data_IF_886583312147
#
_entry.id   IF_886583312147
#
_cell.length_a   1.000
_cell.length_b   1.000
_cell.length_c   1.000
_cell.angle_alpha   90.00
_cell.angle_beta   90.00
_cell.angle_gamma   90.00
#
_symmetry.space_group_name_H-M   'P 1'
#
loop_
_entity.id
_entity.type
_entity.pdbx_description
1 polymer ?
#
# COMPACT_ATOMS: atom_id res chain seq x y z
N UNK A 1 35.62 11.53 6.03
CA UNK A 1 35.07 11.63 4.36
C UNK A 1 33.63 11.00 4.18
N UNK A 2 33.13 12.42 3.93
CA UNK A 2 31.80 11.98 3.35
C UNK A 2 31.08 13.44 3.63
N UNK A 3 31.09 14.19 2.23
CA UNK A 3 30.07 15.37 1.76
C UNK A 3 28.50 15.11 2.22
N UNK A 4 27.64 15.93 2.71
CA UNK A 4 26.18 16.58 2.91
C UNK A 4 26.07 17.36 1.49
N UNK A 5 25.45 17.02 0.54
CA UNK A 5 25.07 18.07 -0.25
C UNK A 5 23.84 18.72 -0.19
N UNK A 6 23.52 19.76 0.58
CA UNK A 6 22.70 20.59 0.70
C UNK A 6 21.99 20.57 -1.31
N UNK A 7 20.90 20.70 -1.10
CA UNK A 7 20.28 20.82 -2.09
C UNK A 7 19.77 22.22 -1.83
N UNK A 8 20.04 23.25 -2.91
CA UNK A 8 19.98 24.75 -3.08
C UNK A 8 18.35 25.13 -2.59
N UNK A 9 18.61 26.38 -1.67
CA UNK A 9 17.63 27.32 -1.76
C UNK A 9 17.04 27.79 -3.25
N UNK A 10 15.59 27.71 -3.03
CA UNK A 10 15.33 28.89 -3.96
C UNK A 10 13.99 29.70 -3.34
N UNK A 11 14.78 30.65 -3.22
CA UNK A 11 13.73 31.53 -2.73
C UNK A 11 11.93 32.02 -3.15
N UNK A 12 11.21 31.78 -2.07
CA UNK A 12 10.19 32.21 -2.48
C UNK A 12 9.74 32.74 -1.67
N UNK A 13 10.32 34.39 -1.10
CA UNK A 13 10.02 35.36 -0.10
C UNK A 13 8.76 35.81 -0.62
N UNK A 14 7.37 34.83 0.02
CA UNK A 14 6.21 35.78 -0.10
C UNK A 14 5.80 36.95 1.69
N UNK A 15 6.12 37.93 0.70
CA UNK A 15 5.73 38.71 2.13
C UNK A 15 4.51 38.56 2.43
N UNK A 16 4.28 38.22 3.50
CA UNK A 16 2.85 38.02 4.43
C UNK A 16 3.30 38.62 5.38
N UNK A 17 2.08 39.85 5.58
CA UNK A 17 2.46 40.90 6.41
C UNK A 17 1.68 40.59 7.75
N UNK A 18 2.63 40.13 8.41
CA UNK A 18 2.06 39.82 9.97
C UNK A 18 1.61 41.18 10.60
N UNK A 19 0.22 41.22 10.86
CA UNK A 19 -0.49 41.91 11.59
C UNK A 19 -0.93 41.64 12.81
N UNK A 20 0.49 41.83 13.85
CA UNK A 20 -0.02 41.81 15.30
C UNK A 20 -1.55 42.15 15.87
N UNK A 21 -1.74 41.30 16.48
CA UNK A 21 -3.30 41.58 16.90
C UNK A 21 -2.41 41.64 18.48
N UNK A 22 -3.27 42.67 18.68
CA UNK A 22 -3.15 43.14 20.67
C UNK A 22 -3.74 42.36 20.76
N UNK A 23 -2.78 40.95 21.90
CA UNK A 23 -3.64 40.66 23.20
C UNK A 23 -4.25 41.15 24.06
N UNK A 24 -5.28 40.44 24.48
CA UNK A 24 -6.65 40.91 25.06
C UNK A 24 -6.07 41.10 26.63
N UNK A 25 -6.19 42.02 27.23
CA UNK A 25 -5.94 42.26 28.60
C UNK A 25 -6.45 41.42 29.30
N UNK A 26 -5.62 40.67 30.03
CA UNK A 26 -5.48 39.27 30.86
C UNK A 26 -6.73 39.51 31.79
N UNK A 27 -7.70 39.16 32.04
CA UNK A 27 -8.36 38.90 32.60
C UNK A 27 -9.13 37.41 32.61
N UNK A 28 -8.45 36.83 31.88
CA UNK A 28 -8.69 35.31 31.74
C UNK A 28 -8.21 34.49 33.26
N UNK A 29 -8.85 33.49 33.74
CA UNK A 29 -8.64 32.97 34.69
C UNK A 29 -6.74 32.45 34.35
N UNK A 30 -6.40 31.89 35.26
CA UNK A 30 -4.59 31.70 34.89
C UNK A 30 -5.04 29.94 34.26
N UNK A 31 -4.49 29.93 33.47
CA UNK A 31 -4.42 28.68 32.55
C UNK A 31 -3.95 28.03 32.88
N UNK A 32 -4.71 26.13 33.50
CA UNK A 32 -4.20 25.47 34.41
C UNK A 32 -2.73 24.63 33.76
N UNK A 33 -2.03 24.51 34.60
CA UNK A 33 -0.89 24.28 34.55
C UNK A 33 -1.17 22.46 34.83
N UNK A 34 -0.13 21.88 33.98
CA UNK A 34 -0.22 20.33 33.95
C UNK A 34 0.14 20.08 35.90
N UNK A 35 -0.27 19.44 36.17
CA UNK A 35 0.02 19.44 37.74
C UNK A 35 0.74 18.11 37.59
N UNK A 36 1.78 18.07 39.33
CA UNK A 36 2.32 17.17 39.09
C UNK A 36 2.01 15.74 39.60
N UNK A 37 2.92 14.78 39.15
CA UNK A 37 1.94 13.28 39.58
C UNK A 37 1.78 13.13 41.09
N UNK A 38 1.09 12.83 41.54
CA UNK A 38 0.73 12.94 42.85
C UNK A 38 -0.28 11.35 43.24
N UNK A 39 0.07 11.16 44.49
CA UNK A 39 -0.97 9.50 44.87
C UNK A 39 -2.38 10.43 45.35
N UNK A 40 -3.76 9.26 45.10
CA UNK A 40 -4.95 9.49 45.51
C UNK A 40 -5.19 10.02 46.66
N UNK A 41 -4.48 9.71 47.66
CA UNK A 41 -4.68 10.28 49.12
C UNK A 41 -4.09 12.04 49.52
N UNK A 42 -2.89 12.67 47.96
CA UNK A 42 -2.52 13.32 48.33
C UNK A 42 -3.30 14.79 47.37
N UNK A 43 -4.67 14.52 47.23
CA UNK A 43 -5.64 15.35 46.39
C UNK A 43 -5.87 16.32 46.94
N UNK A 44 -6.18 17.86 46.78
CA UNK A 44 -7.12 18.59 47.65
C UNK A 44 -8.28 18.07 47.75
N UNK A 45 -9.31 18.63 48.21
CA UNK A 45 -10.52 17.85 48.90
C UNK A 45 -11.67 19.10 48.02
N UNK A 46 -10.93 20.21 47.60
CA UNK A 46 -11.71 20.96 47.17
C UNK A 46 -10.98 21.84 45.66
N UNK A 47 -10.15 21.46 45.39
CA UNK A 47 -9.39 21.86 43.96
C UNK A 47 -9.01 20.47 43.34
N UNK A 48 -9.46 20.46 42.06
CA UNK A 48 -9.64 19.50 41.75
C UNK A 48 -8.30 19.64 40.10
N UNK A 49 -6.92 20.31 40.03
CA UNK A 49 -6.32 20.75 39.13
C UNK A 49 -6.16 20.00 38.01
N UNK A 50 -6.45 18.40 38.18
CA UNK A 50 -6.25 17.66 37.45
C UNK A 50 -7.56 17.30 36.58
N UNK A 51 -8.57 17.73 37.13
CA UNK A 51 -9.91 17.89 36.20
C UNK A 51 -9.95 19.03 35.08
N UNK A 52 -9.36 20.12 35.81
CA UNK A 52 -9.22 21.71 35.17
C UNK A 52 -8.22 21.25 34.03
N UNK A 53 -7.32 20.60 34.26
CA UNK A 53 -6.27 20.59 33.32
C UNK A 53 -6.76 19.32 32.31
N UNK A 54 -7.32 18.40 32.85
CA UNK A 54 -7.97 17.27 31.69
C UNK A 54 -9.38 18.06 30.81
N UNK A 55 -9.87 19.05 31.16
CA UNK A 55 -10.92 20.02 30.77
C UNK A 55 -10.24 20.45 29.74
N UNK A 56 -9.06 20.75 29.96
CA UNK A 56 -8.34 21.95 28.74
C UNK A 56 -7.45 21.48 27.64
N UNK A 57 -7.57 19.83 27.92
CA UNK A 57 -6.89 19.19 26.70
C UNK A 57 -7.67 18.67 26.07
N UNK A 58 -9.04 18.34 26.39
CA UNK A 58 -10.23 18.13 26.09
C UNK A 58 -10.84 19.20 24.63
N UNK A 59 -11.11 20.33 25.47
CA UNK A 59 -11.13 21.56 24.67
C UNK A 59 -10.42 21.99 23.68
N UNK A 60 -8.94 21.79 24.21
CA UNK A 60 -7.97 21.84 22.90
C UNK A 60 -7.99 21.09 21.98
N UNK A 61 -8.11 19.70 21.90
CA UNK A 61 -8.57 18.43 21.13
C UNK A 61 -9.99 18.89 20.19
N UNK A 62 -10.78 19.42 20.95
CA UNK A 62 -12.15 19.84 20.50
C UNK A 62 -12.62 20.90 19.20
N UNK A 63 -11.35 22.05 19.41
CA UNK A 63 -11.10 23.33 18.76
C UNK A 63 -9.73 22.92 18.13
N UNK A 64 -8.85 21.92 18.12
CA UNK A 64 -7.71 21.85 17.10
C UNK A 64 -8.24 20.47 16.43
N UNK A 65 -9.40 20.43 16.26
CA UNK A 65 -9.91 19.49 14.55
C UNK A 65 -9.16 20.50 13.49
N UNK A 66 -8.10 19.66 12.88
CA UNK A 66 -7.41 20.28 11.41
C UNK A 66 -8.32 20.53 10.86
N UNK A 67 -8.74 21.70 9.64
CA UNK A 67 -9.31 22.31 9.17
C UNK A 67 -9.72 20.57 8.05
N UNK A 68 -8.78 20.13 7.70
CA UNK A 68 -9.25 18.93 6.40
C UNK A 68 -10.27 17.90 7.23
N UNK A 69 -9.90 17.79 8.65
CA UNK A 69 -10.80 16.81 9.59
C UNK A 69 -11.74 16.94 9.58
N UNK A 70 -12.52 18.58 10.00
CA UNK A 70 -13.81 19.10 9.95
C UNK A 70 -14.32 19.17 8.60
N UNK A 71 -13.62 19.46 7.60
CA UNK A 71 -14.18 19.31 6.39
C UNK A 71 -14.55 17.89 5.67
N UNK A 72 -14.18 16.80 6.57
CA UNK A 72 -13.97 15.48 6.55
C UNK A 72 -14.88 14.81 7.01
N UNK A 73 -15.17 15.43 8.52
CA UNK A 73 -16.21 14.59 9.65
C UNK A 73 -17.81 14.55 9.03
N UNK A 74 -18.05 15.14 7.98
CA UNK A 74 -19.61 15.42 7.74
C UNK A 74 -19.43 14.32 6.62
N UNK A 75 -18.91 14.06 5.42
CA UNK A 75 -19.08 13.24 4.38
C UNK A 75 -18.60 11.55 5.32
N UNK A 76 -17.61 11.35 6.05
CA UNK A 76 -17.45 10.09 6.68
C UNK A 76 -18.44 9.75 6.98
N UNK A 77 -19.32 10.74 8.47
CA UNK A 77 -20.55 10.39 9.04
C UNK A 77 -21.21 9.34 8.20
N UNK A 78 -21.76 10.69 6.82
CA UNK A 78 -22.80 9.89 6.20
C UNK A 78 -22.28 8.63 5.33
N UNK A 79 -21.00 8.33 5.32
CA UNK A 79 -20.57 7.06 4.46
C UNK A 79 -20.44 6.43 5.81
N UNK A 80 -20.47 6.02 6.61
CA UNK A 80 -20.66 5.12 7.97
C UNK A 80 -22.35 4.45 8.36
N UNK A 81 -23.15 5.40 7.81
CA UNK A 81 -24.39 5.01 8.32
C UNK A 81 -24.87 4.34 7.05
N UNK A 82 -24.06 4.59 5.64
CA UNK A 82 -24.77 3.98 4.58
C UNK A 82 -24.01 2.21 4.41
N UNK A 83 -22.70 2.54 5.06
CA UNK A 83 -21.94 1.28 5.42
C UNK A 83 -23.14 0.50 6.38
N UNK A 84 -23.28 1.37 7.21
CA UNK A 84 -23.93 0.71 8.57
C UNK A 84 -25.11 -0.78 8.45
N UNK A 85 -25.95 0.19 6.75
CA UNK A 85 -27.14 0.09 6.74
C UNK A 85 -27.18 -0.92 5.93
N UNK A 86 -26.31 -0.98 4.48
CA UNK A 86 -26.37 -1.75 3.39
C UNK A 86 -25.11 -2.95 4.03
N UNK A 87 -25.83 -4.38 3.22
CA UNK A 87 -25.13 -5.30 3.32
C UNK A 87 -23.92 -5.45 2.83
N UNK A 88 -22.95 -5.89 2.71
CA UNK A 88 -22.20 -6.37 2.12
C UNK A 88 -22.29 -6.72 0.72
N UNK A 89 -23.19 -7.62 0.28
CA UNK A 89 -23.90 -8.07 -0.85
C UNK A 89 -24.44 -6.66 -1.87
N UNK A 90 -25.09 -6.31 -1.50
CA UNK A 90 -25.67 -4.66 -1.85
C UNK A 90 -24.09 -3.47 -2.01
N UNK A 91 -23.05 -3.78 -1.44
CA UNK A 91 -22.08 -2.78 -1.92
C UNK A 91 -21.16 -3.65 -2.77
N UNK A 92 -21.42 -4.20 -2.78
CA UNK A 92 -20.51 -5.36 -4.16
C UNK A 92 -21.03 -4.80 -5.45
N UNK A 93 -22.74 -5.30 -5.34
CA UNK A 93 -23.55 -5.04 -6.27
C UNK A 93 -23.83 -3.28 -6.75
N UNK A 94 -23.56 -2.39 -6.52
CA UNK A 94 -23.76 -0.88 -5.93
C UNK A 94 -22.32 -0.93 -6.94
N UNK A 95 -20.78 -1.35 -6.08
CA UNK A 95 -19.83 -1.01 -6.54
C UNK A 95 -19.10 -1.68 -8.23
N UNK A 96 -20.58 -2.52 -8.76
CA UNK A 96 -20.49 -3.32 -9.78
C UNK A 96 -21.23 -2.54 -10.79
N UNK A 97 -22.14 -1.35 -10.43
CA UNK A 97 -23.01 -0.98 -11.13
C UNK A 97 -22.44 -0.25 -12.57
N UNK A 98 -22.68 -0.33 -13.43
CA UNK A 98 -21.70 0.50 -15.13
C UNK A 98 -22.40 1.92 -14.82
N UNK A 99 -23.30 2.40 -14.28
CA UNK A 99 -23.64 4.00 -14.37
C UNK A 99 -22.37 4.68 -12.96
N UNK A 100 -21.92 4.44 -12.46
CA UNK A 100 -21.04 4.99 -11.54
C UNK A 100 -20.13 4.38 -11.69
N UNK A 101 -19.26 4.76 -12.70
CA UNK A 101 -17.66 4.56 -13.38
C UNK A 101 -16.40 5.49 -11.88
N UNK A 102 -17.17 6.67 -11.96
CA UNK A 102 -16.30 7.60 -11.01
C UNK A 102 -15.98 6.99 -9.79
N UNK A 103 -17.31 6.39 -9.19
CA UNK A 103 -17.06 5.62 -7.43
C UNK A 103 -15.99 4.57 -7.37
N UNK A 104 -16.49 3.41 -8.73
CA UNK A 104 -15.48 2.30 -8.62
C UNK A 104 -13.69 3.06 -8.88
N UNK A 105 -13.38 3.85 -9.54
CA UNK A 105 -12.21 4.11 -9.51
C UNK A 105 -11.63 4.92 -8.21
N UNK A 106 -12.68 5.82 -7.88
CA UNK A 106 -12.34 6.22 -6.08
C UNK A 106 -11.91 4.75 -5.59
N UNK A 107 -13.22 3.63 -5.31
CA UNK A 107 -12.63 2.58 -4.67
C UNK A 107 -11.33 2.02 -4.75
N UNK A 108 -11.20 1.86 -5.93
CA UNK A 108 -9.51 1.66 -6.50
C UNK A 108 -8.86 2.26 -6.08
N UNK A 109 -9.05 3.40 -6.33
CA UNK A 109 -7.15 4.57 -5.55
C UNK A 109 -7.76 4.48 -3.83
N UNK A 110 -9.14 3.78 -3.73
CA UNK A 110 -8.81 3.94 -1.84
C UNK A 110 -8.42 2.89 -1.37
N UNK A 111 -8.63 1.63 -2.31
CA UNK A 111 -7.40 0.59 -2.26
C UNK A 111 -6.42 0.70 -1.81
N UNK A 112 -6.00 1.22 -2.65
CA UNK A 112 -4.21 1.48 -3.48
C UNK A 112 -3.61 2.22 -1.93
N UNK A 113 -4.48 3.62 -1.96
CA UNK A 113 -4.18 4.27 -0.74
C UNK A 113 -4.07 3.45 0.95
N UNK A 114 -5.02 3.04 1.12
CA UNK A 114 -5.27 1.81 2.51
C UNK A 114 -4.11 1.05 2.22
N UNK A 115 -3.85 0.42 0.88
CA UNK A 115 -2.29 -0.60 1.02
C UNK A 115 -1.34 0.23 1.41
N UNK A 116 -1.17 1.28 0.72
CA UNK A 116 0.51 2.35 1.07
C UNK A 116 0.13 2.77 2.71
N UNK A 117 -0.69 2.95 3.08
CA UNK A 117 -0.62 3.42 4.65
C UNK A 117 -0.17 2.06 5.53
N UNK A 118 -0.95 0.85 4.97
CA UNK A 118 -0.27 -0.07 5.75
C UNK A 118 1.34 -0.60 5.48
N UNK A 119 1.74 -0.47 4.22
CA UNK A 119 3.26 -0.16 4.39
C UNK A 119 3.84 0.53 4.18
N UNK A 120 3.31 1.92 5.04
CA UNK A 120 4.35 2.84 5.26
C UNK A 120 5.51 2.67 6.69
N UNK A 121 5.09 1.65 7.54
CA UNK A 121 6.53 1.35 7.88
C UNK A 121 6.97 0.13 7.73
N UNK A 122 7.34 0.00 6.57
CA UNK A 122 8.58 -0.29 5.47
C UNK A 122 9.45 0.42 4.96
N UNK A 123 9.92 -0.06 3.94
CA UNK A 123 10.75 0.71 2.76
C UNK A 123 9.99 0.91 1.72
N UNK A 124 10.76 1.60 0.54
CA UNK A 124 9.41 1.69 -0.80
C UNK A 124 9.12 0.60 -1.23
N UNK A 125 10.06 -0.44 -1.02
CA UNK A 125 9.28 -1.28 -2.20
C UNK A 125 7.89 -2.46 -1.08
N UNK A 126 8.29 -2.48 0.24
CA UNK A 126 6.92 -2.93 0.71
C UNK A 126 5.89 -1.90 0.51
N UNK A 127 5.88 -0.45 0.37
CA UNK A 127 4.92 0.57 0.03
C UNK A 127 4.20 0.09 -1.19
N UNK A 128 5.38 -0.13 -2.48
CA UNK A 128 5.18 -0.51 -3.57
C UNK A 128 3.88 -1.77 -4.23
N UNK A 129 4.69 -2.41 -3.11
CA UNK A 129 4.04 -3.96 -3.47
C UNK A 129 2.50 -4.01 -2.35
N UNK A 130 2.63 -3.35 -0.98
CA UNK A 130 1.49 -3.38 -0.43
C UNK A 130 0.33 -2.55 -1.11
N UNK A 131 0.82 -1.41 -1.52
CA UNK A 131 -0.45 -0.24 -2.74
C UNK A 131 -0.68 -1.44 -4.13
N UNK A 132 0.07 -1.93 -4.62
CA UNK A 132 -0.10 -2.19 -5.59
C UNK A 132 -1.36 -3.27 -5.08
N UNK A 133 -0.75 -4.84 -4.16
CA UNK A 133 -1.66 -5.60 -3.90
C UNK A 133 -3.12 -5.38 -3.24
N UNK A 134 -3.34 -4.33 -2.87
CA UNK A 134 -4.61 -3.62 -2.83
C UNK A 134 -5.50 -2.74 -3.93
N UNK A 135 -4.12 -2.40 -4.27
CA UNK A 135 -5.21 -1.79 -5.77
C UNK A 135 -5.38 -3.22 -6.71
N UNK A 136 -4.76 -4.27 -6.65
CA UNK A 136 -4.91 -5.45 -7.48
C UNK A 136 -6.17 -5.45 -7.18
N UNK A 137 -6.72 -6.53 -5.80
CA UNK A 137 -7.40 -6.66 -5.27
C UNK A 137 -8.48 -6.26 -5.57
N UNK A 138 -8.50 -4.69 -4.85
CA UNK A 138 -9.86 -3.91 -4.82
C UNK A 138 -10.44 -3.67 -6.53
N UNK A 139 -9.32 -3.82 -7.51
CA UNK A 139 -9.48 -3.58 -9.27
C UNK A 139 -10.26 -5.02 -9.53
N UNK A 140 -9.85 -6.42 -8.86
CA UNK A 140 -10.30 -7.17 -9.41
C UNK A 140 -12.07 -7.33 -8.88
N UNK A 141 -12.42 -6.75 -7.46
CA UNK A 141 -13.77 -6.83 -7.26
C UNK A 141 -14.59 -5.55 -7.86
N UNK A 142 -14.22 -4.65 -8.24
CA UNK A 142 -14.66 -3.40 -9.23
C UNK A 142 -14.75 -3.39 -10.83
N UNK A 143 -13.59 -4.33 -11.10
CA UNK A 143 -13.81 -4.14 -13.07
C UNK A 143 -13.34 -6.13 -13.07
N UNK A 144 -14.25 -6.77 -12.75
CA UNK A 144 -13.80 -8.49 -12.87
C UNK A 144 -13.55 -8.55 -14.35
N UNK A 145 -14.31 -7.73 -15.22
CA UNK A 145 -14.29 -8.13 -17.10
C UNK A 145 -12.72 -7.86 -17.15
N UNK A 146 -12.60 -5.87 -17.43
CA UNK A 146 -11.09 -5.79 -17.64
C UNK A 146 -10.17 -6.05 -16.78
N UNK A 147 -9.79 -6.64 -15.77
CA UNK A 147 -9.15 -7.52 -15.12
C UNK A 147 -8.25 -8.98 -15.77
N UNK A 148 -9.59 -9.45 -16.15
CA UNK A 148 -9.38 -10.28 -17.06
C UNK A 148 -8.46 -10.57 -17.78
N UNK A 149 -8.76 -9.54 -18.64
CA UNK A 149 -8.14 -9.30 -20.14
C UNK A 149 -6.68 -8.35 -20.29
N UNK A 150 -6.60 -7.64 -19.06
CA UNK A 150 -5.29 -6.89 -18.62
C UNK A 150 -4.34 -8.35 -18.39
N UNK A 151 -5.04 -9.39 -17.43
CA UNK A 151 -4.28 -10.18 -17.14
C UNK A 151 -4.06 -11.62 -18.03
N UNK A 152 -4.81 -11.64 -19.05
CA UNK A 152 -4.14 -12.55 -20.21
C UNK A 152 -3.25 -11.78 -20.91
N UNK A 153 -3.39 -10.52 -21.54
CA UNK A 153 -2.22 -9.70 -22.87
C UNK A 153 -1.18 -9.63 -21.77
N UNK A 154 -1.28 -9.53 -20.35
CA UNK A 154 0.65 -9.38 -19.29
C UNK A 154 0.59 -10.84 -19.09
N UNK A 155 -0.28 -11.62 -19.15
CA UNK A 155 0.74 -12.93 -18.85
C UNK A 155 1.38 -13.18 -20.19
N UNK A 156 1.02 -12.87 -21.78
CA UNK A 156 1.43 -13.60 -22.81
C UNK A 156 3.37 -12.46 -22.59
N UNK A 157 2.82 -11.21 -22.62
CA UNK A 157 4.25 -10.53 -22.70
C UNK A 157 5.43 -10.94 -21.29
N UNK A 158 4.78 -11.10 -20.03
CA UNK A 158 5.48 -11.82 -18.81
C UNK A 158 6.45 -12.60 -19.61
N UNK A 159 5.59 -13.84 -20.32
CA UNK A 159 6.19 -15.01 -20.76
C UNK A 159 7.42 -14.48 -21.18
N UNK A 160 7.10 -13.64 -22.53
CA UNK A 160 8.29 -13.26 -23.32
C UNK A 160 9.43 -12.37 -22.78
N UNK A 161 9.19 -11.73 -21.32
CA UNK A 161 10.05 -10.93 -20.73
C UNK A 161 11.04 -11.73 -19.84
N UNK A 162 10.21 -13.21 -19.78
CA UNK A 162 11.25 -14.04 -18.74
C UNK A 162 11.89 -14.33 -19.46
N UNK A 163 11.29 -15.26 -20.81
CA UNK A 163 12.14 -15.83 -21.78
C UNK A 163 13.53 -15.15 -21.97
N UNK A 164 13.40 -13.68 -22.49
CA UNK A 164 13.99 -12.89 -23.00
C UNK A 164 15.39 -12.79 -21.72
N UNK A 165 14.89 -12.67 -20.42
CA UNK A 165 15.43 -12.86 -19.43
C UNK A 165 16.50 -13.77 -18.72
N UNK A 166 15.57 -15.22 -19.11
CA UNK A 166 16.40 -16.54 -19.22
C UNK A 166 17.24 -16.68 -19.66
N UNK A 167 17.40 -16.32 -21.09
CA UNK A 167 18.14 -16.58 -22.23
C UNK A 167 19.79 -15.49 -21.86
N UNK A 168 19.12 -14.45 -21.71
CA UNK A 168 20.28 -13.55 -21.04
C UNK A 168 21.25 -13.98 -20.09
N UNK A 169 20.50 -14.16 -18.59
CA UNK A 169 21.00 -14.88 -17.68
C UNK A 169 21.96 -16.01 -18.16
N UNK A 170 21.19 -17.02 -19.22
CA UNK A 170 22.77 -18.22 -19.64
C UNK A 170 23.40 -17.76 -20.84
N UNK A 171 23.58 -16.56 -21.19
CA UNK A 171 24.58 -15.74 -22.17
C UNK A 171 24.15 -16.90 -23.41
N UNK A 172 23.11 -17.33 -23.70
CA UNK A 172 22.60 -17.59 -25.54
C UNK A 172 22.82 -16.65 -26.62
N UNK A 173 23.85 -16.70 -27.05
CA UNK A 173 24.03 -16.22 -28.33
C UNK A 173 22.93 -16.20 -29.73
N UNK A 174 22.86 -15.32 -29.94
CA UNK A 174 21.70 -15.40 -31.55
C UNK A 174 22.35 -16.36 -32.42
N UNK A 175 21.49 -17.45 -32.30
CA UNK A 175 21.61 -18.74 -33.29
C UNK A 175 21.43 -19.87 -32.57
N UNK A 176 21.57 -20.17 -31.43
CA UNK A 176 21.35 -21.16 -30.51
C UNK A 176 19.89 -21.46 -30.37
N UNK A 177 19.36 -22.81 -30.15
CA UNK A 177 18.01 -23.06 -29.95
C UNK A 177 17.39 -22.19 -28.62
N UNK A 178 16.40 -20.99 -28.58
CA UNK A 178 15.93 -20.72 -27.26
C UNK A 178 15.06 -21.76 -26.42
N UNK A 179 15.84 -21.74 -25.43
CA UNK A 179 14.86 -22.34 -24.16
C UNK A 179 13.91 -21.55 -23.80
N UNK A 180 12.64 -22.22 -24.08
CA UNK A 180 11.47 -21.97 -23.87
C UNK A 180 11.15 -22.45 -22.15
N UNK A 181 10.68 -21.15 -21.04
CA UNK A 181 10.27 -21.85 -20.09
C UNK A 181 8.65 -22.17 -20.09
N UNK A 182 8.20 -23.15 -20.02
CA UNK A 182 6.37 -23.32 -20.11
C UNK A 182 6.29 -22.20 -18.41
N UNK A 183 6.01 -21.58 -18.23
CA UNK A 183 5.41 -20.89 -17.10
C UNK A 183 3.93 -21.49 -17.34
N UNK A 184 3.19 -21.71 -16.02
CA UNK A 184 1.76 -22.50 -15.95
C UNK A 184 1.31 -20.98 -16.01
N UNK A 185 -0.01 -21.09 -16.91
CA UNK A 185 -0.83 -20.07 -16.95
C UNK A 185 -1.58 -19.30 -15.77
N UNK A 186 -1.16 -18.18 -15.22
CA UNK A 186 -1.37 -17.09 -14.70
C UNK A 186 -2.67 -17.13 -14.44
N UNK A 187 -3.49 -17.83 -14.14
CA UNK A 187 -4.72 -17.69 -13.82
C UNK A 187 -5.03 -17.14 -12.13
N UNK A 188 -6.01 -16.18 -11.78
CA UNK A 188 -6.11 -15.29 -10.80
C UNK A 188 -6.70 -17.42 -9.41
N UNK A 189 -5.69 -17.50 -8.90
CA UNK A 189 -6.21 -18.46 -7.62
C UNK A 189 -7.71 -18.05 -6.94
N UNK A 190 -8.68 -18.80 -7.15
CA UNK A 190 -9.63 -18.46 -6.53
C UNK A 190 -9.70 -18.63 -4.53
N UNK A 191 -8.46 -19.12 -4.31
CA UNK A 191 -8.05 -19.94 -3.36
C UNK A 191 -7.54 -19.41 -2.91
N UNK A 192 -6.75 -19.75 -1.72
CA UNK A 192 -5.32 -19.38 -1.17
C UNK A 192 -4.63 -20.47 -0.79
N UNK A 193 -5.12 -21.89 -1.10
CA UNK A 193 -4.62 -23.29 -1.12
C UNK A 193 -3.94 -23.14 -2.69
N UNK A 194 -4.89 -22.55 -3.68
CA UNK A 194 -4.43 -22.34 -4.90
C UNK A 194 -3.10 -21.21 -5.68
N UNK A 195 -3.39 -20.50 -4.82
CA UNK A 195 -2.02 -19.86 -4.77
C UNK A 195 -0.78 -20.10 -3.99
N UNK A 196 -0.69 -21.10 -2.98
CA UNK A 196 0.30 -21.90 -2.28
C UNK A 196 0.56 -23.00 -3.63
N UNK A 197 0.29 -23.63 -4.24
CA UNK A 197 0.11 -24.46 -4.89
C UNK A 197 1.21 -24.23 -6.16
N UNK A 198 0.08 -22.72 -6.67
CA UNK A 198 0.96 -22.04 -8.01
C UNK A 198 2.19 -21.61 -7.78
N UNK A 199 2.36 -21.61 -6.13
CA UNK A 199 3.92 -20.95 -5.67
C UNK A 199 5.20 -21.72 -5.63
N UNK A 200 4.37 -23.24 -4.96
CA UNK A 200 5.37 -24.05 -4.80
C UNK A 200 5.48 -25.00 -6.70
N UNK A 201 4.78 -24.68 -7.64
CA UNK A 201 4.69 -24.97 -8.69
C UNK A 201 5.52 -23.93 -9.48
N UNK A 202 5.60 -22.79 -8.89
CA UNK A 202 6.67 -21.43 -9.95
C UNK A 202 8.07 -21.86 -9.22
N UNK A 203 7.72 -22.29 -8.02
CA UNK A 203 9.37 -22.39 -7.21
C UNK A 203 9.96 -23.61 -7.88
N UNK A 204 9.39 -24.43 -7.94
CA UNK A 204 9.69 -25.86 -8.60
C UNK A 204 10.08 -26.03 -9.84
N UNK A 205 9.56 -25.43 -10.97
CA UNK A 205 9.33 -24.72 -12.11
C UNK A 205 10.87 -24.24 -12.36
N UNK A 206 11.45 -23.04 -10.97
CA UNK A 206 12.35 -22.12 -10.99
C UNK A 206 13.48 -22.61 -11.04
N UNK A 207 13.10 -23.83 -9.47
CA UNK A 207 14.31 -24.59 -9.17
C UNK A 207 14.81 -25.53 -10.61
N UNK A 208 13.90 -26.52 -11.07
CA UNK A 208 14.03 -26.81 -12.60
C UNK A 208 14.98 -26.01 -13.31
N UNK A 209 14.71 -25.07 -13.57
CA UNK A 209 15.03 -24.03 -14.96
C UNK A 209 16.49 -23.36 -14.39
N UNK A 210 16.88 -23.58 -12.92
CA UNK A 210 18.15 -23.30 -12.54
C UNK A 210 18.88 -24.38 -12.29
N UNK A 211 18.42 -25.18 -11.99
CA UNK A 211 19.59 -26.38 -12.30
C UNK A 211 19.83 -26.44 -13.61
N UNK A 212 20.85 -26.86 -13.74
CA UNK A 212 21.60 -27.04 -15.35
C UNK A 212 20.88 -27.99 -16.32
N UNK A 213 20.53 -27.93 -17.39
CA UNK A 213 20.37 -28.66 -18.21
C UNK A 213 21.01 -30.18 -17.95
N UNK A 214 20.88 -31.68 -18.11
CA UNK A 214 21.56 -32.33 -17.93
C UNK A 214 22.95 -31.99 -18.86
N UNK A 215 24.17 -31.75 -18.86
CA UNK A 215 25.06 -31.26 -19.15
C UNK A 215 25.17 -32.77 -21.01
N UNK A 216 25.22 -32.85 -21.68
CA UNK A 216 25.75 -33.33 -22.80
C UNK A 216 27.21 -33.68 -22.79
N UNK A 217 27.36 -34.38 -22.04
CA UNK A 217 28.77 -35.42 -21.53
C UNK A 217 28.06 -36.63 -20.88
N UNK A 218 27.08 -37.23 -21.78
CA UNK A 218 28.41 -38.30 -22.49
C UNK A 218 28.01 -38.61 -23.79
N UNK A 219 28.99 -38.06 -25.04
CA UNK A 219 29.54 -38.47 -26.13
C UNK A 219 30.54 -39.32 -26.07
N UNK A 220 30.86 -39.90 -25.24
CA UNK A 220 32.06 -40.97 -26.01
C UNK A 220 31.83 -41.78 -27.36
N UNK A 221 32.56 -40.63 -28.15
CA UNK A 221 33.08 -42.46 -29.16
C UNK A 221 33.26 -43.03 -28.90
N UNK A 222 34.17 -44.30 -30.08
CA UNK A 222 34.97 -45.46 -30.26
C UNK A 222 34.38 -46.58 -29.03
N UNK A 223 34.88 -48.03 -29.83
CA UNK A 223 34.72 -48.43 -31.41
C UNK A 223 34.19 -49.54 -31.55
N UNK A 224 34.18 -50.53 -32.69
CA UNK A 224 34.09 -51.67 -32.78
C UNK A 224 35.70 -52.76 -31.97
N UNK A 225 35.11 -53.53 -31.95
CA UNK A 225 36.39 -54.99 -32.13
C UNK A 225 35.83 -56.08 -31.23
N UNK A 226 35.66 -57.17 -32.13
CA UNK A 226 35.58 -58.35 -31.56
C UNK A 226 34.28 -59.14 -30.71
#
# INVERSE_FOLDING_TARGET
MLRKVVLGSVGVATLIPVVGAATPIKDAPPNPQKPPPMKPSELPIYEAPHADYAEKVKSKSDNEVGYVRSMLLAPVRVMREQIFTKSISGIFKYLREEENKQVRYGAVAMGGLTGFIFGLRGGIIRRVFYAGATTTAMGYVCFPEETKDIMKNNSVLAKQYVNIAYNFLYGVKPGDPQLEVNFPELSFPKDFSEFVDMTVSLASSVKQAVMPPPSKEELKPDEKKE
#
